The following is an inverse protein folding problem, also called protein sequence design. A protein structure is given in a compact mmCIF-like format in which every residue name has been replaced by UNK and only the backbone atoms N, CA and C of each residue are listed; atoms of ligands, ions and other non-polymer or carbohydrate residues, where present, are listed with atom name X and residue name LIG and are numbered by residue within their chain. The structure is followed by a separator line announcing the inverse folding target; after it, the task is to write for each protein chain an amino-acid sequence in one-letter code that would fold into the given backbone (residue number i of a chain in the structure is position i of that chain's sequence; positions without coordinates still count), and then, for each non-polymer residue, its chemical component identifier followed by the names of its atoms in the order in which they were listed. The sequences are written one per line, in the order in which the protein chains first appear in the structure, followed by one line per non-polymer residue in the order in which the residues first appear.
data_IF_993654562981
#
_entry.id   IF_993654562981
#
_cell.length_a   1.000
_cell.length_b   1.000
_cell.length_c   1.000
_cell.angle_alpha   90.00
_cell.angle_beta   90.00
_cell.angle_gamma   90.00
#
_symmetry.space_group_name_H-M   'P 1'
#
loop_
_entity.id
_entity.type
_entity.pdbx_description
1 polymer ?
#
# COMPACT_ATOMS: atom_id res chain seq x y z
N UNK A 1 18.99 17.87 -3.02
CA UNK A 1 18.31 17.27 -4.18
C UNK A 1 19.35 16.27 -4.79
N UNK A 2 19.32 15.21 -5.48
CA UNK A 2 20.15 14.59 -6.29
C UNK A 2 19.16 14.79 -7.85
N UNK A 3 19.64 15.01 -8.57
CA UNK A 3 19.15 15.12 -10.44
C UNK A 3 19.35 14.20 -11.22
N UNK A 4 17.95 13.59 -11.68
CA UNK A 4 17.72 12.09 -12.38
C UNK A 4 17.29 12.41 -13.67
N UNK A 5 18.35 12.33 -14.70
CA UNK A 5 17.59 12.38 -16.24
C UNK A 5 17.37 11.34 -16.97
N UNK A 6 15.85 11.35 -17.61
CA UNK A 6 15.39 9.94 -17.79
C UNK A 6 14.48 10.18 -18.94
N UNK A 7 14.58 9.53 -19.87
CA UNK A 7 13.99 9.03 -21.75
C UNK A 7 12.50 8.24 -21.14
N UNK A 8 11.31 8.94 -21.26
CA UNK A 8 10.32 8.04 -21.36
C UNK A 8 9.32 7.79 -22.52
N UNK A 9 8.86 7.05 -23.29
CA UNK A 9 7.72 6.85 -24.65
C UNK A 9 6.73 8.46 -24.48
N UNK A 10 7.06 8.99 -25.94
CA UNK A 10 5.90 9.80 -25.96
C UNK A 10 4.48 9.97 -25.40
N UNK A 11 4.05 8.09 -25.23
CA UNK A 11 2.73 8.22 -25.05
C UNK A 11 2.50 7.91 -23.11
N UNK A 12 3.59 7.37 -22.96
CA UNK A 12 3.68 8.04 -21.47
C UNK A 12 4.12 9.17 -20.68
N UNK A 13 4.59 10.22 -21.22
CA UNK A 13 5.23 11.60 -21.52
C UNK A 13 3.61 12.29 -21.18
N UNK A 14 2.75 12.10 -22.06
CA UNK A 14 1.24 12.39 -22.91
C UNK A 14 0.82 12.29 -21.47
N UNK A 15 0.69 10.84 -21.06
CA UNK A 15 -0.69 10.30 -19.78
C UNK A 15 -0.19 11.35 -18.64
N UNK A 16 1.72 11.53 -18.25
CA UNK A 16 1.25 11.97 -17.21
C UNK A 16 1.49 13.32 -17.47
N UNK A 17 1.64 14.27 -18.36
CA UNK A 17 1.59 15.47 -18.27
C UNK A 17 -0.37 15.87 -18.12
N UNK A 18 -0.83 14.99 -18.63
CA UNK A 18 -2.04 14.82 -18.33
C UNK A 18 -2.76 15.24 -16.73
N UNK A 19 -2.09 13.78 -16.38
CA UNK A 19 -2.40 13.88 -14.84
C UNK A 19 -1.50 14.51 -13.62
N UNK A 20 -0.76 15.20 -14.23
CA UNK A 20 0.01 16.05 -13.53
C UNK A 20 -0.59 17.53 -13.41
N UNK A 21 -1.58 17.25 -14.67
CA UNK A 21 -2.61 18.79 -14.83
C UNK A 21 -3.56 18.39 -14.10
N UNK A 22 -4.06 17.59 -13.86
CA UNK A 22 -5.22 17.25 -13.33
C UNK A 22 -5.39 17.50 -11.55
N UNK A 23 -4.27 17.17 -11.27
CA UNK A 23 -3.54 17.32 -10.12
C UNK A 23 -2.91 18.56 -9.38
N UNK A 24 -3.00 19.34 -10.53
CA UNK A 24 -2.72 21.10 -10.06
C UNK A 24 -1.17 20.63 -9.45
N UNK A 25 -0.50 20.34 -10.16
CA UNK A 25 1.32 20.08 -9.97
C UNK A 25 2.32 19.50 -11.13
N UNK A 26 3.08 19.97 -10.67
CA UNK A 26 4.32 19.87 -11.76
C UNK A 26 4.39 18.44 -11.87
N UNK A 27 5.18 18.18 -13.41
CA UNK A 27 5.52 16.84 -13.90
C UNK A 27 6.99 16.11 -12.98
N UNK A 28 7.56 17.00 -12.64
CA UNK A 28 8.78 16.53 -11.36
C UNK A 28 7.92 16.07 -10.18
N UNK A 29 7.08 17.06 -9.63
CA UNK A 29 6.69 16.55 -8.43
C UNK A 29 6.11 15.15 -8.35
N UNK A 30 5.20 15.43 -9.80
CA UNK A 30 4.16 13.64 -9.42
C UNK A 30 5.13 12.80 -9.74
N UNK A 31 5.58 12.93 -10.55
CA UNK A 31 7.02 11.74 -10.40
C UNK A 31 7.59 11.40 -9.11
N UNK A 32 7.81 12.77 -8.58
CA UNK A 32 8.39 12.53 -6.89
C UNK A 32 7.60 11.62 -6.05
N UNK A 33 6.39 12.29 -6.70
CA UNK A 33 5.07 11.41 -5.55
C UNK A 33 4.62 9.85 -5.52
N UNK A 34 5.08 9.53 -7.17
CA UNK A 34 4.81 8.44 -7.86
C UNK A 34 6.31 7.03 -7.16
N UNK A 35 6.79 8.01 -7.41
CA UNK A 35 8.18 7.02 -6.48
C UNK A 35 8.19 7.10 -5.27
N UNK A 36 8.00 7.67 -4.53
CA UNK A 36 6.85 7.87 -3.21
C UNK A 36 6.09 6.74 -2.99
N UNK A 37 5.46 6.86 -3.33
CA UNK A 37 3.81 5.81 -3.13
C UNK A 37 4.57 4.54 -3.77
N UNK A 38 5.21 4.19 -4.97
CA UNK A 38 5.38 2.99 -5.66
C UNK A 38 6.86 2.19 -4.80
N UNK A 39 7.41 2.66 -3.56
CA UNK A 39 8.41 2.51 -2.73
C UNK A 39 7.84 2.21 -1.55
N UNK A 40 6.94 2.83 -1.22
CA UNK A 40 5.97 2.54 0.22
C UNK A 40 5.07 1.58 -0.01
N UNK A 41 4.83 1.11 -1.18
CA UNK A 41 3.89 -0.06 -1.58
C UNK A 41 4.93 -0.96 -1.46
N UNK A 42 5.95 -1.17 -2.19
CA UNK A 42 6.60 -2.32 -2.03
C UNK A 42 7.46 -2.67 -0.75
N UNK A 43 7.54 -1.68 0.11
CA UNK A 43 8.25 -1.66 1.84
C UNK A 43 7.30 -2.36 2.39
N UNK A 44 6.15 -1.71 2.19
CA UNK A 44 4.95 -2.32 2.95
C UNK A 44 4.33 -4.07 2.55
N UNK A 45 4.46 -4.11 1.18
CA UNK A 45 4.50 -6.20 1.01
C UNK A 45 5.57 -7.02 1.52
N UNK A 46 7.04 -5.95 1.75
CA UNK A 46 8.37 -6.65 2.42
C UNK A 46 7.73 -7.32 3.94
N UNK A 47 6.92 -5.88 4.57
CA UNK A 47 6.63 -5.89 6.15
C UNK A 47 5.57 -6.73 5.79
N UNK A 48 4.81 -7.42 5.59
CA UNK A 48 3.99 -7.65 5.74
C UNK A 48 4.14 -9.29 5.26
N UNK A 49 5.04 -9.98 4.59
CA UNK A 49 5.98 -10.90 4.67
C UNK A 49 6.93 -10.83 5.88
N UNK A 50 7.59 -10.47 6.14
CA UNK A 50 8.52 -10.97 7.23
C UNK A 50 7.40 -10.18 8.36
N UNK A 51 6.45 -10.19 8.44
CA UNK A 51 5.69 -10.23 10.05
C UNK A 51 4.52 -11.66 9.79
N UNK A 52 4.54 -12.24 8.59
CA UNK A 52 3.26 -13.67 8.59
C UNK A 52 4.53 -14.44 8.78
N UNK A 53 6.12 -14.37 8.38
CA UNK A 53 6.54 -15.75 8.79
C UNK A 53 6.80 -15.63 10.32
N UNK A 54 6.65 -14.62 11.04
CA UNK A 54 6.40 -14.80 12.49
C UNK A 54 5.43 -15.21 12.63
N UNK A 55 4.38 -15.63 12.26
CA UNK A 55 2.84 -15.79 12.50
C UNK A 55 3.04 -17.46 12.79
N UNK A 56 2.18 -17.85 13.78
CA UNK A 56 2.15 -19.18 14.22
C UNK A 56 0.41 -19.85 14.40
N UNK A 57 0.36 -20.66 13.24
CA UNK A 57 -1.37 -21.17 13.25
C UNK A 57 -1.89 -21.45 14.86
N UNK A 58 -1.26 -22.53 15.12
CA UNK A 58 -1.32 -22.54 16.40
C UNK A 58 -1.64 -22.15 17.03
N UNK A 59 -0.43 -20.95 17.79
CA UNK A 59 -1.02 -20.31 18.93
C UNK A 59 -2.42 -19.38 18.59
N UNK A 60 -2.47 -18.65 17.16
CA UNK A 60 -3.48 -18.44 16.68
C UNK A 60 -4.78 -18.81 16.87
N UNK A 61 -5.01 -20.51 16.51
CA UNK A 61 -6.02 -21.42 17.13
C UNK A 61 -6.33 -21.28 18.59
N UNK A 62 -5.53 -21.03 19.48
CA UNK A 62 -5.71 -21.80 20.64
C UNK A 62 -5.57 -20.38 21.17
N UNK A 63 -5.66 -19.16 20.77
CA UNK A 63 -6.54 -18.17 21.61
C UNK A 63 -8.15 -17.71 20.67
N UNK A 64 -8.36 -18.61 20.01
CA UNK A 64 -9.78 -18.65 19.31
C UNK A 64 -10.33 -19.38 20.16
N UNK A 65 -9.90 -20.61 20.57
CA UNK A 65 -10.90 -21.22 21.14
C UNK A 65 -10.91 -20.82 22.56
N UNK A 66 -10.58 -19.75 23.08
CA UNK A 66 -10.54 -18.72 24.27
C UNK A 66 -12.09 -18.30 24.35
N UNK A 67 -12.68 -17.78 22.77
CA UNK A 67 -13.58 -17.28 22.29
C UNK A 67 -15.04 -17.78 22.67
N UNK A 68 -15.95 -17.96 23.59
CA UNK A 68 -16.99 -18.21 23.69
C UNK A 68 -18.00 -18.61 22.02
N UNK A 69 -18.22 -19.91 22.26
CA UNK A 69 -19.29 -20.16 21.19
C UNK A 69 -20.58 -20.14 21.43
N UNK A 70 -20.80 -18.50 21.67
CA UNK A 70 -22.40 -18.25 21.78
C UNK A 70 -22.43 -16.88 21.07
N UNK A 71 -24.28 -16.63 20.77
CA UNK A 71 -24.69 -15.61 19.68
C UNK A 71 -23.80 -14.51 20.23
N UNK A 72 -23.91 -13.78 19.36
CA UNK A 72 -23.16 -11.99 19.35
C UNK A 72 -24.25 -11.08 20.53
N UNK A 73 -23.76 -10.11 20.97
CA UNK A 73 -24.44 -9.74 21.84
C UNK A 73 -25.28 -8.92 20.79
N UNK A 74 -27.19 -8.60 21.22
CA UNK A 74 -27.52 -7.71 20.20
C UNK A 74 -27.39 -6.41 19.68
N UNK A 75 -26.31 -5.68 20.28
CA UNK A 75 -25.59 -4.63 19.48
C UNK A 75 -24.69 -5.28 18.14
N UNK A 76 -24.11 -6.33 18.72
CA UNK A 76 -22.63 -6.73 17.73
C UNK A 76 -23.60 -7.62 16.49
N UNK A 77 -24.73 -7.80 16.97
CA UNK A 77 -25.75 -8.40 15.43
C UNK A 77 -25.85 -7.86 14.17
N UNK A 78 -25.11 -6.61 13.70
CA UNK A 78 -25.12 -5.80 12.70
C UNK A 78 -24.11 -5.37 12.13
#
# INVERSE_FOLDING_TARGET
MTTLSLRLPDSLHRQLKELARRDGISINQFIATAVAEKMSALDTVDYLERRAMKGNRKKFRNVLSKVPDVAPEGFDAT
#
